data_IF_845657570186
#
_entry.id   IF_845657570186
#
_cell.length_a   1.000
_cell.length_b   1.000
_cell.length_c   1.000
_cell.angle_alpha   90.00
_cell.angle_beta   90.00
_cell.angle_gamma   90.00
#
_symmetry.space_group_name_H-M   'P 1'
#
loop_
_entity.id
_entity.type
_entity.pdbx_description
1 polymer ?
#
# COMPACT_ATOMS: atom_id res chain seq x y z
N UNK A 1 20.35 -24.17 -6.73
CA UNK A 1 19.13 -23.53 -7.82
C UNK A 1 19.97 -22.46 -8.85
N UNK A 2 19.83 -23.28 -10.50
CA UNK A 2 20.96 -22.42 -10.90
C UNK A 2 20.09 -21.23 -11.17
N UNK A 3 20.60 -20.22 -11.51
CA UNK A 3 20.10 -19.02 -11.90
C UNK A 3 19.92 -18.70 -13.46
N UNK A 4 20.56 -19.59 -14.15
CA UNK A 4 20.27 -19.55 -15.84
C UNK A 4 19.12 -20.35 -16.14
N UNK A 5 18.74 -21.32 -15.37
CA UNK A 5 17.13 -21.84 -15.74
C UNK A 5 16.07 -21.13 -15.90
N UNK A 6 15.50 -20.92 -17.14
CA UNK A 6 14.33 -19.91 -17.78
C UNK A 6 12.89 -20.68 -16.80
N UNK A 7 13.29 -21.52 -15.84
CA UNK A 7 11.66 -22.26 -15.26
C UNK A 7 12.01 -21.54 -13.99
N UNK A 8 13.37 -21.78 -13.41
CA UNK A 8 13.41 -21.69 -12.25
C UNK A 8 13.84 -19.95 -12.03
N UNK A 9 13.94 -19.20 -13.27
CA UNK A 9 14.30 -17.42 -13.44
C UNK A 9 12.56 -16.79 -12.56
N UNK A 10 11.22 -17.57 -13.88
CA UNK A 10 10.18 -17.65 -13.76
C UNK A 10 9.44 -18.09 -12.41
N UNK A 11 9.96 -19.25 -11.70
CA UNK A 11 9.18 -18.96 -10.48
C UNK A 11 9.89 -18.58 -9.57
N UNK A 12 10.68 -17.41 -9.22
CA UNK A 12 11.44 -16.85 -8.09
C UNK A 12 10.54 -15.51 -8.76
N UNK A 13 10.63 -14.85 -10.00
CA UNK A 13 9.62 -13.66 -10.64
C UNK A 13 8.54 -13.66 -9.70
N UNK A 14 7.50 -15.02 -10.09
CA UNK A 14 6.17 -15.12 -9.61
C UNK A 14 6.10 -14.89 -7.86
N UNK A 15 7.22 -15.59 -7.62
CA UNK A 15 7.07 -15.42 -6.13
C UNK A 15 7.33 -14.07 -5.28
N UNK A 16 8.64 -13.73 -5.83
CA UNK A 16 8.49 -11.80 -5.78
C UNK A 16 7.52 -10.85 -6.02
N UNK A 17 6.70 -11.08 -7.14
CA UNK A 17 5.70 -10.34 -7.46
C UNK A 17 4.75 -10.38 -6.88
N UNK A 18 4.16 -12.00 -6.41
CA UNK A 18 3.05 -11.82 -5.40
C UNK A 18 3.81 -11.58 -4.01
N UNK A 19 4.94 -11.67 -3.49
CA UNK A 19 5.34 -10.81 -2.02
C UNK A 19 5.11 -9.32 -1.75
N UNK A 20 5.16 -9.07 -3.46
CA UNK A 20 5.46 -7.38 -3.40
C UNK A 20 4.14 -7.18 -3.47
N UNK A 21 3.39 -7.67 -4.21
CA UNK A 21 1.57 -7.35 -4.07
C UNK A 21 0.81 -7.58 -3.00
N UNK A 22 1.31 -8.52 -1.97
CA UNK A 22 0.65 -8.86 -0.83
C UNK A 22 1.13 -7.97 0.10
N UNK A 23 2.27 -7.29 0.42
CA UNK A 23 3.00 -6.18 0.86
C UNK A 23 1.67 -4.73 0.72
N UNK A 24 1.43 -4.40 -1.08
CA UNK A 24 0.99 -3.53 -1.29
C UNK A 24 -0.32 -3.41 -0.63
N UNK A 25 -0.74 -4.88 -0.87
CA UNK A 25 -2.02 -4.32 -1.17
C UNK A 25 -2.14 -4.46 1.08
N UNK A 26 -1.88 -5.06 1.04
CA UNK A 26 -1.88 -4.87 3.13
C UNK A 26 -1.67 -3.55 3.63
N UNK A 27 -0.46 -2.63 3.26
CA UNK A 27 -0.39 -1.13 3.45
C UNK A 27 -1.91 -0.50 2.73
N UNK A 28 -2.22 -0.20 1.38
CA UNK A 28 -3.21 0.20 0.49
C UNK A 28 -4.87 0.02 1.72
N UNK A 29 -4.84 -1.51 1.81
CA UNK A 29 -6.14 -1.67 2.54
C UNK A 29 -6.45 -1.24 3.78
N UNK A 30 -4.79 -1.63 4.68
CA UNK A 30 -5.17 -0.84 6.61
C UNK A 30 -5.09 0.85 6.29
N UNK A 31 -4.70 1.62 5.07
CA UNK A 31 -5.10 2.83 4.90
C UNK A 31 -6.43 3.32 4.74
N UNK A 32 -6.96 2.13 3.91
CA UNK A 32 -8.43 2.59 3.58
C UNK A 32 -9.70 2.39 4.78
N UNK A 33 -9.15 1.06 5.46
CA UNK A 33 -9.79 1.23 6.57
C UNK A 33 -9.71 2.23 8.05
N UNK A 34 -8.44 2.78 8.20
CA UNK A 34 -8.29 3.80 8.97
C UNK A 34 -8.79 5.05 8.53
N UNK A 35 -9.17 5.37 7.49
CA UNK A 35 -9.71 6.83 6.40
C UNK A 35 -11.03 5.97 6.56
N UNK A 36 -11.75 5.04 6.60
CA UNK A 36 -13.24 4.60 6.65
C UNK A 36 -13.42 4.97 8.41
N UNK A 37 -12.73 4.70 9.36
CA UNK A 37 -12.98 4.55 10.80
C UNK A 37 -13.74 5.96 11.22
N UNK A 38 -14.74 6.19 11.70
CA UNK A 38 -15.59 6.95 12.07
C UNK A 38 -14.68 7.95 13.56
N UNK A 39 -13.72 6.90 14.24
CA UNK A 39 -12.59 7.51 15.13
C UNK A 39 -11.90 8.35 14.57
N UNK A 40 -11.29 7.84 13.23
CA UNK A 40 -10.62 8.92 12.58
C UNK A 40 -10.46 10.35 12.52
N UNK A 41 -9.53 10.97 12.82
CA UNK A 41 -9.90 12.67 12.38
C UNK A 41 -9.88 13.36 11.16
N UNK A 42 -10.65 14.22 10.51
CA UNK A 42 -11.02 14.64 9.47
C UNK A 42 -9.89 14.66 8.69
N UNK A 43 -9.00 15.48 9.30
CA UNK A 43 -7.48 15.59 8.85
C UNK A 43 -6.36 14.53 8.54
N UNK A 44 -6.72 13.58 9.66
CA UNK A 44 -6.00 12.06 9.09
C UNK A 44 -6.12 11.48 8.01
N UNK A 45 -7.95 11.63 7.88
CA UNK A 45 -8.63 10.60 6.56
C UNK A 45 -8.20 11.22 5.98
N UNK A 46 -8.39 12.84 5.57
CA UNK A 46 -7.86 13.75 4.50
C UNK A 46 -6.05 13.00 4.10
N UNK A 47 -5.45 13.02 4.94
CA UNK A 47 -3.81 12.42 4.21
C UNK A 47 -4.24 10.89 4.11
N UNK A 48 -4.77 9.84 4.42
CA UNK A 48 -4.88 8.87 4.08
C UNK A 48 -5.64 8.52 2.64
N UNK A 49 -6.44 9.44 2.64
CA UNK A 49 -7.56 9.72 1.34
C UNK A 49 -6.62 10.02 -0.07
N UNK A 50 -5.29 11.25 0.65
CA UNK A 50 -4.85 11.53 -0.27
C UNK A 50 -3.57 10.51 -0.85
N UNK A 51 -2.76 10.16 0.35
CA UNK A 51 -2.12 9.09 -0.31
C UNK A 51 -2.24 8.06 -1.43
N UNK A 52 -3.60 7.53 -0.86
CA UNK A 52 -4.37 6.33 -1.77
C UNK A 52 -4.57 6.30 -3.03
N UNK A 53 -5.28 8.16 -2.89
CA UNK A 53 -5.32 8.13 -4.29
C UNK A 53 -4.23 8.54 -5.37
N UNK A 54 -3.47 8.82 -4.68
CA UNK A 54 -2.08 9.43 -5.08
C UNK A 54 -1.49 7.69 -5.31
N UNK A 55 -1.52 6.70 -4.75
CA UNK A 55 -1.35 5.64 -4.88
C UNK A 55 -1.74 4.66 -5.96
N UNK A 56 -3.00 4.88 -6.19
CA UNK A 56 -3.79 4.09 -7.05
C UNK A 56 -3.44 5.15 -8.59
N UNK A 57 -3.13 6.24 -8.44
CA UNK A 57 -3.36 7.05 -9.97
C UNK A 57 -1.91 6.85 -10.43
N UNK A 58 -2.11 6.50 -12.17
CA UNK A 58 -0.98 6.81 -13.21
C UNK A 58 -0.35 7.74 -12.80
N UNK A 59 1.08 7.78 -12.43
CA UNK A 59 2.07 8.73 -12.01
C UNK A 59 1.95 9.76 -12.57
N UNK A 60 1.21 10.60 -13.24
CA UNK A 60 1.71 11.66 -14.27
C UNK A 60 0.17 12.62 -13.95
N UNK A 61 -0.78 12.22 -12.69
CA UNK A 61 -2.14 12.97 -12.71
C UNK A 61 -2.54 13.73 -11.78
N UNK A 62 -1.17 14.48 -10.93
CA UNK A 62 -1.04 15.67 -10.05
C UNK A 62 -0.07 16.26 -10.52
N UNK A 63 -0.49 17.23 -10.98
CA UNK A 63 0.44 18.29 -11.61
C UNK A 63 1.32 18.92 -10.25
N UNK A 64 2.34 18.86 -10.04
CA UNK A 64 3.59 20.13 -9.67
C UNK A 64 3.00 20.38 -8.65
N UNK A 65 2.47 19.82 -7.48
CA UNK A 65 2.06 20.68 -6.02
C UNK A 65 3.43 19.69 -4.87
N UNK A 66 4.16 18.99 -5.41
CA UNK A 66 4.76 18.59 -4.26
C UNK A 66 6.49 18.03 -4.69
N UNK A 67 7.01 19.19 -4.53
CA UNK A 67 8.71 18.82 -5.00
C UNK A 67 9.07 17.56 -4.12
N UNK A 68 9.56 16.56 -4.58
CA UNK A 68 10.43 15.58 -4.59
C UNK A 68 10.08 14.29 -4.88
N UNK A 69 10.59 13.56 -6.17
CA UNK A 69 11.49 12.31 -6.46
C UNK A 69 10.40 10.99 -6.54
N UNK A 70 10.37 10.67 -7.64
CA UNK A 70 9.91 9.13 -8.58
C UNK A 70 9.66 8.36 -7.64
N UNK A 71 8.87 7.27 -8.18
CA UNK A 71 8.33 6.01 -8.24
C UNK A 71 8.15 4.80 -6.76
N UNK A 72 9.42 5.35 -6.33
CA UNK A 72 9.67 4.63 -4.77
C UNK A 72 8.69 5.40 -3.81
N UNK A 73 8.45 7.10 -4.04
CA UNK A 73 7.62 7.41 -3.14
C UNK A 73 5.97 7.01 -3.03
N UNK A 74 5.53 6.56 -3.88
CA UNK A 74 3.94 5.81 -3.54
C UNK A 74 3.93 5.22 -2.46
N UNK A 75 4.60 4.22 -2.42
CA UNK A 75 4.40 3.68 -1.08
C UNK A 75 5.06 3.99 -0.09
N UNK A 76 6.47 4.70 -0.34
CA UNK A 76 6.53 5.35 0.75
C UNK A 76 5.97 6.98 1.53
N UNK A 77 5.28 7.34 0.70
CA UNK A 77 4.21 8.34 1.21
C UNK A 77 3.16 7.57 1.49
N UNK A 78 2.71 6.47 1.10
CA UNK A 78 1.42 5.42 1.57
C UNK A 78 1.84 4.61 3.27
N UNK A 79 3.28 4.62 3.36
CA UNK A 79 4.02 4.53 4.33
C UNK A 79 3.88 5.19 5.38
N UNK A 80 4.43 6.27 4.76
CA UNK A 80 4.24 7.71 5.54
C UNK A 80 3.06 8.41 6.43
N UNK A 81 2.00 7.91 5.45
CA UNK A 81 1.13 8.40 6.09
C UNK A 81 0.26 7.58 6.83
N UNK A 82 0.38 6.00 6.83
CA UNK A 82 0.17 5.17 7.74
C UNK A 82 1.15 5.15 9.15
N UNK A 83 2.56 5.58 9.18
CA UNK A 83 3.26 5.89 10.14
C UNK A 83 2.50 6.79 11.12
N UNK A 84 2.59 8.21 10.53
CA UNK A 84 1.52 9.38 10.73
C UNK A 84 0.47 9.51 11.42
N UNK A 85 -0.61 8.52 11.39
CA UNK A 85 -1.89 7.82 11.63
C UNK A 85 -1.91 6.41 12.25
N UNK A 86 -0.77 6.17 12.91
CA UNK A 86 -0.72 4.48 13.63
C UNK A 86 -1.53 4.78 14.68
N UNK A 87 -1.73 5.79 15.34
CA UNK A 87 -2.59 5.90 16.75
C UNK A 87 -4.02 5.38 16.64
N UNK A 88 -4.36 5.05 14.79
CA UNK A 88 -5.68 4.78 14.81
C UNK A 88 -5.79 3.56 14.08
N UNK A 89 -4.90 3.27 13.93
CA UNK A 89 -4.00 1.44 13.39
C UNK A 89 -4.94 0.87 14.67
N UNK A 90 -6.22 -0.14 14.62
CA UNK A 90 -6.40 -1.09 15.45
C UNK A 90 -6.23 -2.65 14.62
N UNK A 91 -6.43 -3.39 15.93
CA UNK A 91 -6.08 -4.67 15.44
C UNK A 91 -7.18 -5.34 14.61
N UNK A 92 -8.54 -4.59 14.76
CA UNK A 92 -9.78 -4.91 13.88
C UNK A 92 -9.52 -4.21 12.45
N UNK A 93 -8.30 -3.00 12.29
CA UNK A 93 -7.90 -3.05 10.89
C UNK A 93 -6.97 -3.52 10.44
N UNK A 94 -6.42 -4.03 11.30
CA UNK A 94 -4.92 -5.15 10.98
C UNK A 94 -5.44 -6.65 10.15
N UNK A 95 -6.96 -6.87 11.09
CA UNK A 95 -7.53 -8.33 10.58
C UNK A 95 -8.51 -8.19 8.95
N UNK A 96 -8.83 -6.49 8.99
CA UNK A 96 -9.43 -6.55 7.63
C UNK A 96 -8.78 -6.39 6.69
N UNK A 97 -7.45 -5.61 6.69
CA UNK A 97 -6.38 -5.65 5.71
C UNK A 97 -5.92 -7.03 5.37
N UNK A 98 -5.11 -7.67 6.17
CA UNK A 98 -5.37 -9.49 6.04
C UNK A 98 -5.73 -9.97 5.47
N UNK A 99 -7.74 -9.80 5.79
CA UNK A 99 -8.42 -10.42 4.86
C UNK A 99 -8.82 -10.21 3.88
N UNK A 100 -8.41 -8.57 2.86
CA UNK A 100 -8.56 -8.46 2.04
C UNK A 100 -7.08 -8.69 1.17
N UNK A 101 -6.10 -9.50 1.68
CA UNK A 101 -4.82 -10.18 0.97
C UNK A 101 -5.31 -11.30 0.68
N UNK A 102 -5.91 -11.97 1.59
CA UNK A 102 -6.06 -13.20 1.41
C UNK A 102 -7.27 -13.84 0.37
N UNK A 103 -8.03 -12.50 0.41
CA UNK A 103 -8.93 -12.62 -1.12
C UNK A 103 -8.43 -12.34 -2.17
N UNK A 104 -7.55 -11.84 -1.93
CA UNK A 104 -6.79 -11.56 -3.33
C UNK A 104 -5.61 -12.70 -3.77
N UNK A 105 -5.42 -12.97 -2.76
CA UNK A 105 -3.64 -14.08 -3.01
C UNK A 105 -4.04 -15.19 -3.04
N UNK A 106 -5.32 -15.51 -1.79
CA UNK A 106 -5.40 -16.58 -0.99
C UNK A 106 -5.82 -17.77 -2.03
#
# INVERSE_FOLDING_TARGET
>A
MDPTDPAAFWTKAKAVLRQAGEAVVLEATKAWYVAQDPATPTHAKAMLYGALTYFVLPTDAVPDALPIIGFSDDLAALSAALYATNTWITPGTLDQARASVRRLFG
#
